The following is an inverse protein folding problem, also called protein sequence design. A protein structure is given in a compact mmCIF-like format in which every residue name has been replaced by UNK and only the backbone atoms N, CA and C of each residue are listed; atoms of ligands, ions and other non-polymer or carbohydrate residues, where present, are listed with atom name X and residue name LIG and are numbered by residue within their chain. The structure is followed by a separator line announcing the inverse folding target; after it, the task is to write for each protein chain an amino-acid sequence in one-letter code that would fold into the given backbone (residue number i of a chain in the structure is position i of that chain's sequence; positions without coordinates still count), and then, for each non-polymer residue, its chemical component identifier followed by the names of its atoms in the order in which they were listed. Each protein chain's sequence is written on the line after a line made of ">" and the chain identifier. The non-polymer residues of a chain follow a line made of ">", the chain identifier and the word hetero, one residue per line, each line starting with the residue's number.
data_IF_029306466401
#
_entry.id   IF_029306466401
#
_cell.length_a   1.000
_cell.length_b   1.000
_cell.length_c   1.000
_cell.angle_alpha   90.00
_cell.angle_beta   90.00
_cell.angle_gamma   90.00
#
_symmetry.space_group_name_H-M   'P 1'
#
loop_
_entity.id
_entity.type
_entity.pdbx_description
1 polymer ?
#
# COMPACT_ATOMS: atom_id res chain seq x y z
N UNK A 1 -13.56 -3.90 -14.03
CA UNK A 1 -12.07 -4.73 -14.11
C UNK A 1 -11.63 -3.91 -13.13
N UNK A 2 -11.37 -4.49 -11.90
CA UNK A 2 -10.57 -3.70 -11.32
C UNK A 2 -8.93 -3.43 -11.15
N UNK A 3 -8.59 -2.35 -11.04
CA UNK A 3 -7.39 -1.99 -11.10
C UNK A 3 -6.76 -2.15 -9.72
N UNK A 4 -5.27 -2.60 -9.85
CA UNK A 4 -4.44 -3.04 -8.27
C UNK A 4 -3.05 -1.66 -8.60
N UNK A 5 -3.12 -0.84 -8.02
CA UNK A 5 -2.44 0.56 -7.61
C UNK A 5 -1.07 -0.65 -6.79
N UNK A 6 -0.29 -0.35 -6.78
CA UNK A 6 0.76 -0.55 -5.78
C UNK A 6 1.90 0.24 -5.13
N UNK A 7 1.80 1.31 -4.20
CA UNK A 7 2.86 2.02 -3.94
C UNK A 7 3.91 1.49 -2.85
N UNK A 8 5.33 2.11 -3.51
CA UNK A 8 6.43 1.61 -2.53
C UNK A 8 7.64 2.93 -2.67
N UNK A 9 9.10 2.58 -2.03
CA UNK A 9 10.13 3.59 -2.38
C UNK A 9 10.34 3.23 -3.84
N UNK A 10 11.22 3.99 -4.24
CA UNK A 10 12.42 4.09 -5.60
C UNK A 10 13.33 3.17 -5.42
N UNK A 11 12.30 1.89 -6.68
CA UNK A 11 13.27 0.92 -7.08
C UNK A 11 15.24 1.55 -6.88
N UNK A 12 15.64 2.62 -7.27
CA UNK A 12 16.46 3.16 -7.32
C UNK A 12 17.15 3.41 -5.73
N UNK A 13 16.61 3.61 -4.74
CA UNK A 13 16.81 3.53 -3.44
C UNK A 13 18.19 2.72 -2.61
N UNK A 14 19.04 3.29 -2.65
CA UNK A 14 20.17 2.24 -2.00
C UNK A 14 20.21 1.57 -0.17
N UNK A 15 19.05 2.26 0.47
CA UNK A 15 18.82 1.87 1.41
C UNK A 15 17.37 1.45 2.06
N UNK A 16 17.25 0.42 3.18
CA UNK A 16 16.06 0.15 3.38
C UNK A 16 15.32 1.55 4.04
N UNK A 17 13.80 1.69 3.61
CA UNK A 17 12.94 2.60 4.39
C UNK A 17 12.77 2.19 5.56
N UNK A 18 12.29 2.93 6.68
CA UNK A 18 12.47 2.25 7.90
C UNK A 18 10.94 2.34 7.94
N UNK A 19 10.28 2.14 9.29
CA UNK A 19 8.60 1.38 8.85
C UNK A 19 8.14 2.95 9.36
N UNK A 20 8.76 3.74 10.44
CA UNK A 20 7.96 5.26 10.75
C UNK A 20 8.40 6.54 9.68
N UNK A 21 9.39 5.89 8.02
CA UNK A 21 9.60 6.34 7.29
C UNK A 21 8.46 5.96 6.32
N UNK A 22 8.15 4.82 6.26
CA UNK A 22 7.31 4.71 5.41
C UNK A 22 5.28 4.79 5.73
N UNK A 23 5.98 5.37 6.85
CA UNK A 23 3.99 6.14 6.83
C UNK A 23 3.44 6.87 5.82
N UNK A 24 4.42 7.69 5.06
CA UNK A 24 4.04 8.72 3.80
C UNK A 24 3.08 8.01 3.09
N UNK A 25 3.69 6.94 2.35
CA UNK A 25 3.38 5.80 1.34
C UNK A 25 1.94 5.14 1.58
N UNK A 26 1.73 4.71 3.14
CA UNK A 26 0.48 4.50 3.65
C UNK A 26 -0.33 5.57 3.45
N UNK A 27 -0.37 6.66 4.19
CA UNK A 27 -1.05 7.97 3.58
C UNK A 27 -1.57 8.10 2.45
N UNK A 28 -0.36 7.95 1.87
CA UNK A 28 -0.97 8.57 0.15
C UNK A 28 -1.60 7.37 -0.73
N UNK A 29 -1.58 5.88 -0.20
CA UNK A 29 -2.36 4.82 -0.68
C UNK A 29 -3.71 4.60 -0.19
N UNK A 30 -3.60 5.26 1.54
CA UNK A 30 -5.39 6.05 1.66
C UNK A 30 -6.07 6.90 1.31
N UNK A 31 -5.89 7.87 0.83
CA UNK A 31 -5.82 8.68 -0.40
C UNK A 31 -6.27 8.37 -1.92
N UNK A 32 -5.54 7.62 -1.95
CA UNK A 32 -5.99 6.77 -3.80
C UNK A 32 -7.18 6.06 -3.53
N UNK A 33 -6.94 5.31 -2.35
CA UNK A 33 -8.37 4.44 -1.79
C UNK A 33 -9.15 5.24 -1.83
N UNK A 34 -9.21 5.84 -0.88
CA UNK A 34 -10.81 7.15 -0.62
C UNK A 34 -11.36 7.84 -2.28
N UNK A 35 -10.35 8.15 -3.03
CA UNK A 35 -10.72 9.00 -3.98
C UNK A 35 -11.39 8.19 -5.25
N UNK A 36 -10.36 6.43 -5.03
CA UNK A 36 -10.62 5.55 -6.10
C UNK A 36 -11.41 4.35 -4.90
N UNK A 37 -12.64 4.18 -4.74
CA UNK A 37 -12.89 2.76 -4.09
C UNK A 37 -12.85 1.82 -4.69
N UNK A 38 -12.97 1.36 -6.02
CA UNK A 38 -13.00 0.55 -7.04
C UNK A 38 -11.52 -0.06 -7.09
N UNK A 39 -10.57 0.37 -6.44
CA UNK A 39 -9.01 0.08 -6.95
C UNK A 39 -8.45 -0.87 -5.69
N UNK A 40 -7.71 -1.71 -5.63
CA UNK A 40 -7.47 -2.38 -4.61
C UNK A 40 -5.97 -1.44 -4.42
N UNK A 41 -5.43 -0.97 -3.79
CA UNK A 41 -4.21 -0.54 -3.14
C UNK A 41 -3.54 -0.70 -1.94
N UNK A 42 -2.22 -1.00 -2.59
CA UNK A 42 -1.04 -2.16 -1.81
C UNK A 42 -0.33 -0.92 -1.71
N UNK A 43 0.23 -0.60 0.08
CA UNK A 43 1.40 -0.06 -0.22
C UNK A 43 2.51 -0.62 1.12
N UNK A 44 3.88 -0.63 0.76
CA UNK A 44 4.86 -1.31 0.89
C UNK A 44 5.56 -0.40 2.67
N UNK A 45 5.21 -0.78 3.33
CA UNK A 45 5.48 -0.59 4.94
C UNK A 45 6.39 -1.33 5.27
N UNK A 46 7.87 -0.70 6.04
CA UNK A 46 9.07 -1.11 6.75
C UNK A 46 9.80 -1.86 5.63
N UNK A 47 11.09 -2.55 6.25
CA UNK A 47 12.12 -2.73 5.19
C UNK A 47 12.02 -3.36 4.44
N UNK A 48 11.42 -4.43 4.70
CA UNK A 48 11.09 -5.79 3.22
C UNK A 48 10.09 -5.28 1.98
N UNK A 49 10.39 -5.75 0.81
CA UNK A 49 9.32 -5.69 -0.27
C UNK A 49 8.59 -6.72 -0.03
N UNK A 50 8.42 -7.76 1.21
CA UNK A 50 7.42 -8.66 1.32
C UNK A 50 6.45 -7.86 2.30
N UNK A 51 6.51 -6.51 2.91
CA UNK A 51 5.81 -5.96 3.98
C UNK A 51 5.25 -5.21 3.44
N UNK A 52 3.60 -5.46 3.10
CA UNK A 52 2.99 -4.95 2.02
C UNK A 52 1.37 -4.52 2.34
N UNK A 53 1.00 -3.86 2.83
CA UNK A 53 -0.70 -3.93 3.77
C UNK A 53 -1.70 -3.37 3.10
N UNK A 54 -2.84 -4.00 2.58
CA UNK A 54 -4.17 -3.84 1.72
C UNK A 54 -4.68 -2.60 2.15
N UNK A 55 -4.73 -1.34 1.54
CA UNK A 55 -5.59 -0.39 2.30
C UNK A 55 -7.35 -0.24 1.35
N UNK A 56 -7.33 -0.42 0.12
CA UNK A 56 -8.25 -0.40 -0.54
C UNK A 56 -8.57 -1.64 -1.46
N UNK A 57 -9.75 -2.01 -1.70
CA UNK A 57 -10.65 -2.99 -2.44
C UNK A 57 -12.12 -3.39 -2.36
N UNK A 58 -12.63 -3.33 -3.33
CA UNK A 58 -13.68 -4.09 -3.23
C UNK A 58 -14.16 -5.08 -1.87
N UNK A 59 -14.82 -4.58 -1.19
CA UNK A 59 -15.28 -5.07 -0.14
C UNK A 59 -16.16 -6.54 -0.81
N UNK A 60 -15.34 -7.56 -0.73
CA UNK A 60 -15.74 -8.77 -0.59
C UNK A 60 -14.82 -9.51 0.32
N UNK A 61 -15.34 -9.75 1.38
CA UNK A 61 -14.63 -11.00 2.43
C UNK A 61 -13.34 -11.22 3.00
N UNK A 62 -12.97 -9.92 4.02
CA UNK A 62 -11.70 -10.16 4.32
C UNK A 62 -12.07 -10.49 6.23
N UNK A 63 -12.40 -11.53 6.98
CA UNK A 63 -12.62 -12.50 7.53
C UNK A 63 -11.33 -12.38 8.18
N UNK A 64 -10.76 -11.73 9.54
CA UNK A 64 -9.15 -11.60 9.76
C UNK A 64 -9.34 -13.04 10.56
N UNK A 65 -8.14 -14.41 10.60
CA UNK A 65 -7.95 -14.87 11.23
C UNK A 65 -6.89 -14.36 11.74
#
# INVERSE_FOLDING_TARGET
>A
MSLTISLGPSPKRKSFLAARDSMYIVELARKIADDCPSFQVLAQYGHHETEVIVIGGLSDDIELF
#
